data_IF_312347204580
#
_entry.id   IF_312347204580
#
_cell.length_a   1.000
_cell.length_b   1.000
_cell.length_c   1.000
_cell.angle_alpha   90.00
_cell.angle_beta   90.00
_cell.angle_gamma   90.00
#
_symmetry.space_group_name_H-M   'P 1'
#
loop_
_entity.id
_entity.type
_entity.pdbx_description
1 polymer ?
#
# COMPACT_ATOMS: atom_id res chain seq x y z
N UNK A 1 -8.48 41.23 40.08
CA UNK A 1 -7.26 40.86 39.12
C UNK A 1 -8.14 40.07 38.51
N UNK A 2 -9.49 40.20 37.74
CA UNK A 2 -10.09 38.87 36.91
C UNK A 2 -10.57 40.21 35.37
N UNK A 3 -9.42 40.37 34.36
CA UNK A 3 -10.09 40.62 33.48
C UNK A 3 -9.19 40.10 32.20
N UNK A 4 -8.87 38.85 32.19
CA UNK A 4 -7.94 38.55 31.22
C UNK A 4 -7.99 37.18 30.81
N UNK A 5 -9.31 36.57 30.93
CA UNK A 5 -9.99 35.23 30.13
C UNK A 5 -10.49 35.37 28.91
N UNK A 6 -10.86 36.91 28.72
CA UNK A 6 -12.21 37.72 27.95
C UNK A 6 -11.03 37.59 26.36
N UNK A 7 -9.52 38.30 26.98
CA UNK A 7 -8.89 38.33 25.91
C UNK A 7 -8.00 37.55 25.62
N UNK A 8 -7.68 36.20 25.90
CA UNK A 8 -6.92 35.17 25.56
C UNK A 8 -8.09 34.25 25.10
N UNK A 9 -9.22 33.97 25.01
CA UNK A 9 -10.38 33.13 24.17
C UNK A 9 -9.93 33.70 22.83
N UNK A 10 -10.03 35.41 22.61
CA UNK A 10 -10.24 36.32 21.34
C UNK A 10 -9.09 35.74 20.65
N UNK A 11 -7.83 36.14 21.51
CA UNK A 11 -6.28 35.32 20.62
C UNK A 11 -6.58 33.93 20.52
N UNK A 12 -6.77 33.22 20.77
CA UNK A 12 -7.19 31.91 20.45
C UNK A 12 -7.81 31.39 19.51
N UNK A 13 -9.13 32.19 19.07
CA UNK A 13 -9.76 32.09 18.51
C UNK A 13 -9.38 32.71 16.98
N UNK A 14 -8.29 33.69 16.84
CA UNK A 14 -7.79 34.33 16.04
C UNK A 14 -6.46 33.37 15.95
N UNK A 15 -6.00 32.61 16.43
CA UNK A 15 -4.79 31.68 16.35
C UNK A 15 -5.47 30.38 15.42
N UNK A 16 -6.53 30.37 15.96
CA UNK A 16 -6.95 28.73 15.48
C UNK A 16 -7.57 29.19 13.42
N UNK A 17 -7.99 30.38 13.48
CA UNK A 17 -8.73 30.61 12.25
C UNK A 17 -7.85 31.06 11.27
N UNK A 18 -6.51 31.50 11.32
CA UNK A 18 -5.47 31.45 10.44
C UNK A 18 -4.62 30.41 10.30
N UNK A 19 -4.05 29.14 11.77
CA UNK A 19 -4.17 28.12 11.23
C UNK A 19 -5.09 27.50 10.12
N UNK A 20 -6.46 27.11 9.88
CA UNK A 20 -7.34 27.20 9.53
C UNK A 20 -7.49 26.84 8.08
N UNK A 21 -6.80 28.28 8.35
CA UNK A 21 -6.69 29.14 6.40
C UNK A 21 -5.73 28.76 5.36
N UNK A 22 -4.17 28.13 6.48
CA UNK A 22 -3.29 28.05 6.37
C UNK A 22 -3.18 26.49 5.44
N UNK A 23 -4.00 25.95 6.58
CA UNK A 23 -4.56 24.50 6.19
C UNK A 23 -5.18 24.12 4.88
N UNK A 24 -6.72 24.93 4.39
CA UNK A 24 -6.99 25.00 2.98
C UNK A 24 -6.06 25.57 2.47
N UNK A 25 -5.47 26.25 2.41
CA UNK A 25 -4.34 26.73 1.22
C UNK A 25 -4.09 25.41 0.17
N UNK A 26 -3.27 25.19 1.51
CA UNK A 26 -2.47 23.18 1.20
C UNK A 26 -3.27 22.42 0.76
N UNK A 27 -4.62 22.32 1.28
CA UNK A 27 -5.38 21.08 0.30
C UNK A 27 -5.68 21.37 -0.88
N UNK A 28 -6.29 22.87 -0.84
CA UNK A 28 -6.30 23.37 -2.53
C UNK A 28 -5.04 23.30 -3.55
N UNK A 29 -4.09 22.97 -3.23
CA UNK A 29 -3.31 22.76 -3.69
C UNK A 29 -2.42 21.27 -3.78
N UNK A 30 -3.35 20.36 -3.33
CA UNK A 30 -3.01 18.80 -3.06
C UNK A 30 -4.15 18.76 -4.11
N UNK A 31 -5.11 19.17 -4.76
CA UNK A 31 -6.25 18.42 -5.73
C UNK A 31 -6.12 18.37 -6.84
N UNK A 32 -5.01 19.19 -7.09
CA UNK A 32 -4.82 19.31 -8.58
C UNK A 32 -4.10 17.73 -8.51
N UNK A 33 -4.64 16.48 -8.89
CA UNK A 33 -4.27 15.57 -9.62
C UNK A 33 -4.13 15.34 -10.66
N UNK A 34 -3.31 15.01 -11.23
CA UNK A 34 -2.72 15.06 -13.05
C UNK A 34 -3.91 14.57 -13.65
N UNK A 35 -4.60 14.65 -15.15
CA UNK A 35 -5.56 13.77 -15.22
C UNK A 35 -4.90 12.20 -16.18
N UNK A 36 -5.23 11.37 -16.24
CA UNK A 36 -4.60 10.07 -16.59
C UNK A 36 -4.01 10.28 -17.94
N UNK A 37 -3.59 9.56 -18.39
CA UNK A 37 -2.70 9.45 -19.74
C UNK A 37 -3.41 8.55 -20.85
N UNK A 38 -3.74 9.61 -21.80
CA UNK A 38 -4.91 9.57 -22.74
C UNK A 38 -4.10 8.15 -23.37
N UNK A 39 -5.10 7.10 -23.27
CA UNK A 39 -4.71 5.98 -24.05
C UNK A 39 -5.07 5.87 -25.82
N UNK A 40 -3.92 5.59 -26.63
CA UNK A 40 -4.45 5.56 -27.72
C UNK A 40 -5.03 4.52 -28.43
N UNK A 41 -5.17 4.59 -29.48
CA UNK A 41 -6.69 3.37 -30.21
C UNK A 41 -5.12 2.23 -30.07
N UNK A 42 -4.13 2.00 -30.85
CA UNK A 42 -2.86 1.09 -30.90
C UNK A 42 -2.08 1.98 -31.21
N UNK A 43 -0.74 1.08 -30.87
CA UNK A 43 0.87 1.59 -30.73
C UNK A 43 1.54 1.47 -32.01
N UNK A 44 1.68 2.42 -32.58
CA UNK A 44 2.46 2.20 -33.98
C UNK A 44 4.11 1.70 -33.91
N UNK A 45 4.50 2.16 -32.72
CA UNK A 45 5.80 1.86 -32.29
C UNK A 45 5.83 1.13 -31.00
N UNK A 46 7.41 0.25 -31.07
CA UNK A 46 7.69 0.04 -29.38
C UNK A 46 8.26 0.88 -28.99
N UNK A 47 8.51 2.11 -29.24
CA UNK A 47 9.39 3.32 -28.11
C UNK A 47 7.71 4.12 -28.00
N UNK A 48 6.79 4.48 -28.82
CA UNK A 48 5.71 4.90 -28.40
C UNK A 48 4.58 4.05 -27.14
N UNK A 49 4.68 2.61 -26.88
CA UNK A 49 4.77 2.10 -25.97
C UNK A 49 4.99 2.23 -24.79
N UNK A 50 6.75 2.12 -25.17
CA UNK A 50 7.33 2.50 -23.97
C UNK A 50 7.23 3.49 -22.88
N UNK A 51 7.33 4.32 -23.75
CA UNK A 51 6.48 5.94 -23.40
C UNK A 51 5.38 6.24 -22.95
N UNK A 52 4.07 5.03 -22.98
CA UNK A 52 3.17 5.22 -22.90
C UNK A 52 2.99 4.65 -21.23
N UNK A 53 3.47 3.60 -21.11
CA UNK A 53 3.65 2.33 -19.94
C UNK A 53 4.56 3.42 -18.70
N UNK A 54 5.62 4.05 -19.30
CA UNK A 54 6.18 5.28 -18.74
C UNK A 54 5.45 6.07 -17.58
N UNK A 55 4.32 6.94 -18.55
CA UNK A 55 3.27 8.05 -17.91
C UNK A 55 2.30 6.94 -17.15
N UNK A 56 2.28 5.78 -18.01
CA UNK A 56 0.99 4.79 -16.90
C UNK A 56 1.27 4.95 -15.75
N UNK A 57 2.33 4.09 -15.35
CA UNK A 57 3.40 4.01 -14.11
C UNK A 57 3.69 5.57 -13.07
N UNK A 58 3.93 6.88 -14.03
CA UNK A 58 4.47 7.59 -13.31
C UNK A 58 2.89 8.43 -12.72
N UNK A 59 1.94 8.07 -13.66
CA UNK A 59 0.24 8.23 -13.01
C UNK A 59 0.30 7.58 -11.70
N UNK A 60 0.29 6.54 -11.94
CA UNK A 60 -0.44 5.55 -10.74
C UNK A 60 0.50 5.47 -8.98
N UNK A 61 1.92 6.02 -9.75
CA UNK A 61 2.99 6.00 -8.64
C UNK A 61 2.51 7.24 -7.88
N UNK A 62 1.74 8.91 -8.27
CA UNK A 62 0.94 9.24 -7.40
C UNK A 62 -0.22 8.85 -6.87
N UNK A 63 -1.19 8.42 -7.86
CA UNK A 63 -2.57 8.45 -7.30
C UNK A 63 -2.71 6.99 -6.85
N UNK A 64 -2.14 5.76 -6.78
CA UNK A 64 -2.15 4.67 -6.34
C UNK A 64 -1.68 4.64 -5.38
N UNK A 65 -3.17 3.72 -4.41
CA UNK A 65 -3.37 3.91 -3.08
C UNK A 65 -2.56 2.64 -2.94
N UNK A 66 -1.36 2.14 -2.26
CA UNK A 66 -0.99 1.10 -2.25
C UNK A 66 -1.94 0.10 -1.74
N UNK A 67 -2.27 -0.99 -2.87
CA UNK A 67 -2.77 -2.26 -2.46
C UNK A 67 -2.57 -3.27 -1.67
N UNK A 68 -2.00 -3.07 -1.03
CA UNK A 68 -1.50 -4.25 0.40
C UNK A 68 -3.18 -5.18 0.54
N UNK A 69 -2.61 -6.49 0.77
CA UNK A 69 -3.48 -7.31 1.07
C UNK A 69 -4.70 -8.33 -0.32
N UNK A 70 -4.01 -8.54 -1.50
CA UNK A 70 -4.07 -9.67 -1.96
C UNK A 70 -3.33 -10.10 -2.51
N UNK A 71 -2.97 -11.42 -1.30
CA UNK A 71 -2.30 -12.76 -1.93
C UNK A 71 -3.13 -13.14 -2.72
N UNK A 72 -2.98 -13.21 -4.04
CA UNK A 72 -3.78 -13.78 -4.91
C UNK A 72 -3.25 -15.75 -4.74
N UNK A 73 -4.80 -16.29 -3.98
CA UNK A 73 -4.30 -18.22 -3.23
C UNK A 73 -3.99 -17.60 -1.64
N UNK A 74 -4.83 -17.28 -0.98
CA UNK A 74 -4.47 -17.42 -0.05
C UNK A 74 -5.27 -19.14 0.85
N UNK A 75 -6.25 -19.46 -0.10
CA UNK A 75 -6.91 -20.64 0.49
C UNK A 75 -6.42 -22.21 -0.46
N UNK A 76 -5.58 -21.82 -1.53
CA UNK A 76 -5.52 -23.33 -1.98
C UNK A 76 -3.69 -23.29 -1.81
N UNK A 77 -2.92 -22.28 -1.58
CA UNK A 77 -1.80 -22.44 -1.14
C UNK A 77 -1.72 -22.63 0.28
N UNK A 78 -2.86 -22.65 0.96
CA UNK A 78 -2.75 -23.04 2.84
C UNK A 78 -3.26 -24.28 2.48
N UNK A 79 -3.89 -24.95 1.70
CA UNK A 79 -4.60 -26.29 1.89
C UNK A 79 -3.06 -27.01 1.37
N UNK A 80 -2.05 -26.75 0.44
CA UNK A 80 -0.83 -27.45 0.09
C UNK A 80 0.01 -27.23 1.02
N UNK A 81 0.11 -26.29 1.38
CA UNK A 81 1.47 -26.09 2.32
C UNK A 81 1.09 -26.80 3.83
N UNK A 82 -0.27 -26.70 4.15
CA UNK A 82 -0.09 -27.86 5.32
C UNK A 82 -0.08 -29.39 4.72
N UNK A 83 -0.65 -29.59 3.68
CA UNK A 83 -0.48 -31.22 3.46
C UNK A 83 1.53 -31.30 3.34
N UNK A 84 1.59 -30.15 2.48
CA UNK A 84 3.61 -30.64 2.53
C UNK A 84 3.78 -30.25 3.87
N UNK A 85 3.41 -29.76 4.83
CA UNK A 85 4.12 -29.52 6.22
C UNK A 85 3.51 -30.56 6.79
N UNK A 86 2.39 -30.95 7.02
CA UNK A 86 2.01 -31.99 7.91
C UNK A 86 2.79 -33.40 7.23
N UNK A 87 3.68 -33.75 5.92
CA UNK A 87 4.24 -34.41 5.50
C UNK A 87 5.17 -34.40 6.05
N UNK A 88 6.37 -33.29 6.15
CA UNK A 88 7.46 -33.17 6.87
C UNK A 88 7.82 -33.22 8.27
N UNK A 89 7.11 -32.60 8.82
CA UNK A 89 6.68 -32.66 9.78
C UNK A 89 6.36 -34.17 10.82
N UNK A 90 7.10 -35.10 11.33
CA UNK A 90 7.05 -36.53 11.20
C UNK A 90 6.11 -36.26 12.82
N UNK A 91 6.80 -35.42 13.95
CA UNK A 91 6.76 -35.74 15.51
C UNK A 91 5.11 -35.49 15.88
N UNK A 92 4.59 -34.06 15.35
CA UNK A 92 3.41 -33.69 15.26
C UNK A 92 3.88 -32.08 16.14
N UNK A 93 5.15 -31.83 16.08
CA UNK A 93 5.90 -31.09 16.68
C UNK A 93 5.19 -28.61 16.23
N UNK A 94 4.61 -29.54 15.29
CA UNK A 94 4.62 -27.96 13.94
C UNK A 94 5.77 -27.48 14.14
N UNK A 95 6.73 -28.02 13.68
CA UNK A 95 8.32 -27.58 13.48
C UNK A 95 8.70 -28.76 12.14
N UNK A 96 9.80 -28.54 11.38
CA UNK A 96 10.82 -29.00 10.69
C UNK A 96 11.86 -29.31 10.85
N UNK A 97 12.05 -30.29 12.01
CA UNK A 97 13.80 -30.51 11.88
C UNK A 97 14.47 -30.62 10.98
N UNK A 98 16.07 -30.42 10.36
CA UNK A 98 16.66 -31.11 9.69
C UNK A 98 16.47 -32.39 9.08
N UNK A 99 16.94 -33.28 9.86
CA UNK A 99 16.74 -34.76 10.12
C UNK A 99 15.36 -35.07 9.87
N UNK A 100 14.48 -34.63 10.05
CA UNK A 100 13.03 -35.07 9.95
C UNK A 100 12.31 -34.80 8.16
N UNK A 101 13.09 -33.72 7.32
CA UNK A 101 13.23 -33.54 6.70
C UNK A 101 14.27 -34.35 5.46
N UNK A 102 15.13 -34.88 5.66
CA UNK A 102 15.90 -35.98 5.23
C UNK A 102 15.39 -37.09 5.15
N UNK A 103 14.74 -37.73 6.77
CA UNK A 103 13.81 -38.78 6.56
C UNK A 103 13.51 -39.05 5.61
N UNK A 104 12.32 -37.87 5.12
CA UNK A 104 11.10 -38.20 4.37
C UNK A 104 11.72 -38.07 3.30
N UNK A 105 12.74 -37.43 2.88
CA UNK A 105 13.14 -37.74 1.50
C UNK A 105 14.35 -39.27 1.19
N UNK A 106 14.72 -39.68 2.01
CA UNK A 106 14.95 -41.31 1.54
C UNK A 106 14.01 -42.00 0.99
N UNK A 107 12.60 -41.69 1.77
CA UNK A 107 11.10 -42.72 1.44
C UNK A 107 10.69 -42.12 0.34
N UNK A 108 11.25 -41.24 -0.80
CA UNK A 108 10.58 -40.84 -2.33
C UNK A 108 11.85 -41.40 -3.16
#
# INVERSE_FOLDING_TARGET
>A
MLFTSSNTTRVSWIIFTVIAIQIAQVISAYTDVPPPPNRPERFHSREELKRYLQLVHEYYAIIGRPRFGRSLSSKYIDAQDRQLFDFFDVNGDNSIAPDEFYQRLENI
#
